data_IF_307121896602
#
_entry.id   IF_307121896602
#
_cell.length_a   1.000
_cell.length_b   1.000
_cell.length_c   1.000
_cell.angle_alpha   90.00
_cell.angle_beta   90.00
_cell.angle_gamma   90.00
#
_symmetry.space_group_name_H-M   'P 1'
#
loop_
_entity.id
_entity.type
_entity.pdbx_description
1 polymer ?
#
# COMPACT_ATOMS: atom_id res chain seq x y z
N UNK A 1 31.73 57.34 -7.32
CA UNK A 1 30.79 57.26 -8.33
C UNK A 1 30.41 55.84 -8.19
N UNK A 2 29.54 55.42 -7.56
CA UNK A 2 28.76 54.16 -7.73
C UNK A 2 29.44 53.30 -8.60
N UNK A 3 29.42 52.04 -8.60
CA UNK A 3 29.76 51.03 -9.77
C UNK A 3 29.02 49.42 -8.85
N UNK A 4 27.48 49.64 -9.68
CA UNK A 4 26.92 48.71 -9.33
C UNK A 4 26.82 47.01 -9.15
N UNK A 5 26.26 46.91 -8.54
CA UNK A 5 26.51 44.85 -8.56
C UNK A 5 26.19 44.21 -10.07
N UNK A 6 26.70 43.39 -10.03
CA UNK A 6 26.58 42.10 -11.12
C UNK A 6 26.93 40.61 -10.23
N UNK A 7 26.03 39.94 -10.31
CA UNK A 7 26.37 38.74 -9.71
C UNK A 7 26.20 37.82 -10.97
N UNK A 8 27.39 37.10 -11.16
CA UNK A 8 27.91 36.17 -12.24
C UNK A 8 27.02 34.93 -11.89
N UNK A 9 25.72 34.39 -12.08
CA UNK A 9 24.85 33.30 -12.33
C UNK A 9 25.77 32.24 -12.88
N UNK A 10 26.44 31.40 -12.82
CA UNK A 10 26.67 30.00 -13.34
C UNK A 10 25.85 29.30 -14.03
N UNK A 11 25.18 29.74 -15.13
CA UNK A 11 24.22 28.49 -15.66
C UNK A 11 24.90 27.22 -15.77
N UNK A 12 23.75 26.44 -15.36
CA UNK A 12 23.95 25.10 -15.28
C UNK A 12 24.26 24.39 -16.68
N UNK A 13 25.52 23.65 -17.03
CA UNK A 13 25.68 22.96 -18.16
C UNK A 13 25.61 21.19 -18.03
N UNK A 14 23.93 20.93 -17.68
CA UNK A 14 23.43 19.79 -17.66
C UNK A 14 23.02 19.33 -19.02
N UNK A 15 24.01 18.88 -19.70
CA UNK A 15 23.62 18.74 -20.85
C UNK A 15 22.67 17.56 -20.90
N UNK A 16 21.04 17.75 -20.75
CA UNK A 16 20.05 16.53 -21.48
C UNK A 16 19.93 15.73 -22.14
N UNK A 17 20.45 14.11 -21.55
CA UNK A 17 20.54 13.03 -22.89
C UNK A 17 19.16 12.97 -22.83
N UNK A 18 18.59 13.37 -24.26
CA UNK A 18 17.24 12.98 -24.60
C UNK A 18 17.71 11.18 -24.78
N UNK A 19 16.92 9.98 -23.89
CA UNK A 19 16.90 8.79 -24.39
C UNK A 19 15.71 8.78 -25.74
N UNK A 20 16.06 8.33 -26.88
CA UNK A 20 14.79 8.00 -27.77
C UNK A 20 14.78 6.83 -27.17
N UNK A 21 13.82 6.66 -26.54
CA UNK A 21 13.17 4.91 -26.15
C UNK A 21 12.82 5.17 -28.05
N UNK A 22 13.01 3.86 -28.59
CA UNK A 22 12.76 3.43 -29.72
C UNK A 22 11.35 3.01 -29.40
N UNK A 23 10.43 3.12 -30.40
CA UNK A 23 8.73 2.72 -30.41
C UNK A 23 8.14 1.02 -30.13
N UNK A 24 9.74 0.05 -30.19
CA UNK A 24 9.79 -0.80 -30.58
C UNK A 24 9.58 -1.72 -29.06
N UNK A 25 10.43 -0.81 -27.62
CA UNK A 25 10.48 -1.42 -26.49
C UNK A 25 9.15 -1.49 -25.53
N UNK A 26 8.35 -1.01 -26.38
CA UNK A 26 6.80 -1.13 -25.09
C UNK A 26 6.32 -2.25 -25.52
N UNK A 27 6.45 -3.69 -25.67
CA UNK A 27 5.86 -4.53 -25.47
C UNK A 27 5.48 -5.31 -24.69
N UNK A 28 4.90 -3.84 -23.28
CA UNK A 28 4.61 -4.71 -21.75
C UNK A 28 2.71 -5.10 -22.14
N UNK A 29 3.42 -6.41 -22.22
CA UNK A 29 2.60 -7.49 -22.19
C UNK A 29 1.37 -7.34 -20.98
N UNK A 30 0.14 -7.00 -21.64
CA UNK A 30 -0.31 -7.06 -20.39
C UNK A 30 -0.90 -8.02 -20.15
N UNK A 31 -0.49 -8.32 -18.79
CA UNK A 31 -0.93 -9.73 -17.97
C UNK A 31 -1.99 -9.82 -18.14
N UNK A 32 -2.01 -11.48 -18.81
CA UNK A 32 -4.10 -11.54 -18.78
C UNK A 32 -4.25 -12.03 -17.30
N UNK A 33 -4.93 -11.24 -16.58
CA UNK A 33 -5.19 -11.71 -15.55
C UNK A 33 -6.67 -12.44 -15.54
N UNK A 34 -6.57 -13.62 -15.71
CA UNK A 34 -7.11 -14.71 -15.79
C UNK A 34 -8.42 -13.88 -14.40
N UNK A 35 -9.98 -14.55 -14.74
CA UNK A 35 -10.67 -13.63 -13.95
C UNK A 35 -10.31 -14.68 -12.50
N UNK A 36 -10.48 -14.65 -11.35
CA UNK A 36 -10.60 -15.55 -10.18
C UNK A 36 -11.71 -14.95 -10.02
N UNK A 37 -12.09 -16.66 -9.45
CA UNK A 37 -14.00 -16.90 -9.20
C UNK A 37 -13.84 -16.13 -7.16
N UNK A 38 -15.37 -15.43 -7.66
CA UNK A 38 -15.55 -14.96 -6.35
C UNK A 38 -14.94 -15.70 -4.70
N UNK A 39 -15.20 -17.20 -4.91
CA UNK A 39 -15.30 -17.80 -4.13
C UNK A 39 -13.60 -18.30 -3.88
N UNK A 40 -13.01 -18.58 -4.96
CA UNK A 40 -11.30 -18.78 -4.82
C UNK A 40 -10.80 -17.65 -4.68
N UNK A 41 -11.26 -16.31 -4.42
CA UNK A 41 -10.57 -14.89 -4.04
C UNK A 41 -11.02 -15.34 -2.67
N UNK A 42 -12.21 -15.71 -2.03
CA UNK A 42 -12.20 -15.79 -0.79
C UNK A 42 -11.61 -16.68 0.33
N UNK A 43 -11.10 -18.09 -0.75
CA UNK A 43 -10.73 -19.18 -0.02
C UNK A 43 -9.09 -18.89 -0.13
N UNK A 44 -8.38 -17.84 -1.18
CA UNK A 44 -7.49 -16.95 -0.97
C UNK A 44 -6.66 -16.06 0.39
N UNK A 45 -7.70 -15.16 -0.07
CA UNK A 45 -7.82 -14.33 1.31
C UNK A 45 -7.75 -14.73 2.81
N UNK A 46 -8.65 -15.70 2.89
CA UNK A 46 -8.58 -16.60 4.39
C UNK A 46 -7.18 -17.51 4.56
N UNK A 47 -6.27 -17.64 3.60
CA UNK A 47 -5.37 -18.15 3.55
C UNK A 47 -4.31 -17.55 4.21
N UNK A 48 -4.36 -16.37 3.56
CA UNK A 48 -3.76 -15.67 3.92
C UNK A 48 -3.94 -14.69 5.06
N UNK A 49 -4.76 -13.70 5.46
CA UNK A 49 -5.27 -13.65 6.20
C UNK A 49 -4.51 -14.74 7.34
N UNK A 50 -4.75 -16.36 7.24
CA UNK A 50 -3.92 -17.21 8.47
C UNK A 50 -2.41 -17.03 8.63
N UNK A 51 -1.85 -16.94 7.15
CA UNK A 51 -0.93 -16.88 7.50
C UNK A 51 0.02 -15.63 7.93
N UNK A 52 -0.62 -14.58 8.21
CA UNK A 52 -0.01 -13.06 8.57
C UNK A 52 -0.44 -13.31 9.92
N UNK A 53 -1.70 -13.94 10.41
CA UNK A 53 -2.22 -14.26 12.16
C UNK A 53 -0.99 -15.13 12.52
N UNK A 54 -0.01 -15.94 12.03
CA UNK A 54 0.87 -16.86 12.44
C UNK A 54 2.64 -15.68 12.46
N UNK A 55 2.51 -15.35 11.35
CA UNK A 55 3.89 -14.12 11.11
C UNK A 55 3.38 -13.31 12.78
N UNK A 56 1.95 -13.06 13.24
CA UNK A 56 2.31 -11.82 14.35
C UNK A 56 2.51 -12.16 15.92
N UNK A 57 2.06 -13.91 15.65
CA UNK A 57 2.43 -14.49 16.69
C UNK A 57 3.66 -14.13 17.32
N UNK A 58 4.99 -14.75 15.75
CA UNK A 58 6.45 -14.68 16.03
C UNK A 58 6.30 -13.14 16.33
N UNK A 59 5.96 -12.02 15.50
CA UNK A 59 6.46 -10.64 15.56
C UNK A 59 5.45 -10.19 15.63
N UNK A 60 4.93 -9.40 16.63
CA UNK A 60 3.70 -8.47 17.62
C UNK A 60 3.33 -7.60 16.85
N UNK A 61 4.48 -6.50 16.69
CA UNK A 61 4.77 -5.29 16.18
C UNK A 61 5.27 -5.21 14.90
N UNK A 62 5.20 -6.11 14.50
CA UNK A 62 5.61 -6.20 12.67
C UNK A 62 4.63 -5.06 11.91
N UNK A 63 4.86 -4.14 11.77
CA UNK A 63 4.14 -2.65 11.07
C UNK A 63 3.84 -3.36 9.59
N UNK A 64 4.28 -3.92 9.36
CA UNK A 64 4.50 -4.56 7.78
C UNK A 64 2.96 -5.96 8.07
N UNK A 65 2.86 -6.59 8.73
CA UNK A 65 2.36 -7.63 9.12
C UNK A 65 0.96 -6.78 9.26
N UNK A 66 0.62 -6.61 10.15
CA UNK A 66 0.14 -5.63 11.24
C UNK A 66 -0.96 -4.70 9.59
N UNK A 67 -0.33 -4.09 9.13
CA UNK A 67 -0.75 -2.82 7.70
C UNK A 67 -1.71 -3.98 6.71
N UNK A 68 -0.72 -5.12 6.87
CA UNK A 68 -1.03 -6.49 5.40
C UNK A 68 -2.51 -7.08 6.13
N UNK A 69 -2.25 -7.29 7.67
CA UNK A 69 -3.90 -7.62 7.67
C UNK A 69 -4.64 -7.13 7.84
N UNK A 70 -4.56 -5.28 8.09
CA UNK A 70 -6.25 -4.51 7.87
C UNK A 70 -6.23 -4.53 6.56
N UNK A 71 -5.51 -4.73 5.81
CA UNK A 71 -5.71 -4.83 4.08
C UNK A 71 -6.44 -5.58 3.65
N UNK A 72 -6.11 -7.33 3.96
CA UNK A 72 -6.72 -8.55 3.84
C UNK A 72 -7.95 -8.47 4.54
N UNK A 73 -8.25 -7.97 5.52
CA UNK A 73 -9.44 -8.17 6.52
C UNK A 73 -10.44 -7.02 5.39
N UNK A 74 -10.08 -5.92 5.06
CA UNK A 74 -11.32 -4.91 4.71
C UNK A 74 -11.14 -5.54 3.14
N UNK A 75 -10.50 -5.92 2.13
CA UNK A 75 -11.05 -6.71 1.44
C UNK A 75 -12.02 -7.69 1.56
N UNK A 76 -11.55 -8.80 2.39
CA UNK A 76 -12.48 -10.18 2.85
C UNK A 76 -13.57 -9.38 3.09
N UNK A 77 -14.00 -8.61 3.65
CA UNK A 77 -15.23 -8.26 4.20
C UNK A 77 -15.96 -7.66 3.18
N UNK A 78 -15.02 -6.74 1.88
CA UNK A 78 -15.89 -6.24 0.65
C UNK A 78 -16.38 -7.15 -0.31
N UNK A 79 -15.26 -8.40 0.04
CA UNK A 79 -15.85 -9.54 -1.02
C UNK A 79 -17.50 -10.50 -0.66
N UNK A 80 -16.92 -10.79 0.66
CA UNK A 80 -18.18 -11.36 1.70
C UNK A 80 -19.08 -10.48 1.90
N UNK A 81 -19.11 -9.65 1.36
CA UNK A 81 -20.18 -8.68 1.57
C UNK A 81 -22.15 -9.56 1.11
N UNK A 82 -22.36 -11.01 1.16
CA UNK A 82 -23.06 -12.03 1.03
C UNK A 82 -23.92 -12.35 2.40
N UNK A 83 -23.28 -11.60 3.28
CA UNK A 83 -23.43 -11.57 4.80
C UNK A 83 -24.10 -10.51 5.04
N UNK A 84 -25.57 -10.02 5.39
CA UNK A 84 -26.11 -9.11 5.77
C UNK A 84 -25.64 -8.78 7.11
N UNK A 85 -25.06 -9.83 7.93
CA UNK A 85 -24.32 -10.04 9.56
C UNK A 85 -23.50 -9.41 9.29
N UNK A 86 -22.53 -8.05 9.06
CA UNK A 86 -21.50 -7.22 9.07
C UNK A 86 -21.07 -7.92 10.57
N UNK A 87 -19.91 -9.09 10.23
CA UNK A 87 -19.48 -9.19 11.54
C UNK A 87 -18.27 -8.84 12.71
N UNK A 88 -19.74 -7.75 13.64
CA UNK A 88 -18.91 -6.87 14.59
C UNK A 88 -17.47 -6.80 14.75
N UNK A 89 -16.82 -8.03 14.90
CA UNK A 89 -15.66 -8.45 15.63
C UNK A 89 -14.51 -8.47 14.19
N UNK A 90 -15.04 -8.42 12.87
CA UNK A 90 -13.78 -8.26 12.38
C UNK A 90 -13.70 -6.48 12.05
N UNK A 91 -14.59 -6.12 12.19
CA UNK A 91 -14.70 -4.56 11.97
C UNK A 91 -13.69 -4.15 13.51
N UNK A 92 -14.28 -4.26 14.35
CA UNK A 92 -13.27 -4.05 15.47
C UNK A 92 -11.78 -4.59 15.31
N UNK A 93 -11.39 -5.40 14.91
CA UNK A 93 -10.37 -5.84 14.67
C UNK A 93 -9.51 -4.94 13.74
N UNK A 94 -10.15 -4.86 12.57
CA UNK A 94 -9.44 -3.90 11.69
C UNK A 94 -9.17 -2.02 12.23
N UNK A 95 -9.96 -1.58 13.37
CA UNK A 95 -10.29 -0.66 13.71
C UNK A 95 -8.73 -0.75 15.18
N UNK A 96 -8.97 -1.89 15.65
CA UNK A 96 -7.83 -1.95 16.44
C UNK A 96 -6.46 -2.29 15.96
N UNK A 97 -6.09 -2.99 14.79
CA UNK A 97 -4.66 -2.89 14.63
C UNK A 97 -4.14 -1.51 13.81
N UNK A 98 -5.92 -0.35 13.55
CA UNK A 98 -5.00 0.71 12.89
C UNK A 98 -4.69 1.86 14.53
N UNK A 99 -5.48 1.75 15.51
CA UNK A 99 -4.99 2.33 16.87
C UNK A 99 -3.83 1.98 17.25
N UNK A 100 -2.92 -0.04 16.87
CA UNK A 100 -1.80 0.01 17.28
C UNK A 100 -0.96 0.40 15.89
N UNK A 101 -0.97 0.71 14.92
CA UNK A 101 -0.46 0.98 13.57
C UNK A 101 0.23 2.63 14.37
N UNK A 102 -0.96 3.49 14.64
CA UNK A 102 -0.48 4.71 15.04
C UNK A 102 0.62 5.04 16.08
N UNK A 103 0.45 3.88 17.37
CA UNK A 103 0.98 4.47 18.44
C UNK A 103 2.53 2.90 17.66
N UNK A 104 2.70 2.32 17.48
CA UNK A 104 4.14 1.96 16.55
C UNK A 104 4.42 2.80 15.64
N UNK A 105 3.89 3.49 14.49
CA UNK A 105 4.32 3.68 13.38
C UNK A 105 3.96 5.28 13.25
N UNK A 106 4.79 6.16 13.91
CA UNK A 106 4.96 7.74 14.17
C UNK A 106 5.00 8.02 12.82
N UNK A 107 5.75 7.60 12.41
CA UNK A 107 5.92 8.58 11.07
C UNK A 107 4.90 8.33 9.48
N UNK A 108 3.65 7.06 9.81
CA UNK A 108 2.70 6.84 9.11
C UNK A 108 0.97 7.68 9.80
N UNK A 109 1.00 8.01 10.89
CA UNK A 109 0.00 7.91 11.59
C UNK A 109 -0.86 8.47 10.67
N UNK A 110 -0.78 9.99 10.30
CA UNK A 110 -2.25 10.63 9.20
C UNK A 110 -2.48 9.81 8.03
N UNK A 111 -1.83 8.67 7.47
CA UNK A 111 -2.09 7.67 7.16
C UNK A 111 -3.98 6.58 7.72
N UNK A 112 -3.27 6.66 8.47
CA UNK A 112 -4.06 5.66 9.45
C UNK A 112 -5.53 6.09 10.18
N UNK A 113 -5.14 7.73 10.22
CA UNK A 113 -6.41 8.58 10.91
C UNK A 113 -7.95 9.13 9.83
N UNK A 114 -7.29 8.66 8.56
CA UNK A 114 -8.74 8.73 7.06
C UNK A 114 -9.18 7.40 7.37
N UNK A 115 -9.08 6.18 7.85
CA UNK A 115 -9.62 4.82 7.83
C UNK A 115 -10.43 4.39 8.55
#
# INVERSE_FOLDING_TARGET
ILISMASKTVIEDVFEQTVTISSDLIHFESQETLPIDKSERIILLQREISTIRELLELEPDSKWCLQTLANLLREFKYIDNSKEVRNVEEVDEIVAIYDKLIIIDEMRVKRFEDL
#
